data_IF_103663545973
#
_entry.id   IF_103663545973
#
_cell.length_a   1.000
_cell.length_b   1.000
_cell.length_c   1.000
_cell.angle_alpha   90.00
_cell.angle_beta   90.00
_cell.angle_gamma   90.00
#
_symmetry.space_group_name_H-M   'P 1'
#
loop_
_entity.id
_entity.type
_entity.pdbx_description
1 polymer ?
#
# COMPACT_ATOMS: atom_id res chain seq x y z
N UNK A 1 -11.16 9.14 8.37
CA UNK A 1 -12.27 10.10 7.29
C UNK A 1 -11.37 11.33 7.40
N UNK A 2 -11.09 11.88 8.85
CA UNK A 2 -10.07 13.67 8.91
C UNK A 2 -8.84 13.24 8.11
N UNK A 3 -8.01 12.47 7.93
CA UNK A 3 -6.67 12.22 7.62
C UNK A 3 -7.03 12.67 6.05
N UNK A 4 -8.12 11.99 5.11
CA UNK A 4 -8.50 12.71 3.94
C UNK A 4 -8.43 13.73 4.17
N UNK A 5 -9.55 14.62 4.69
CA UNK A 5 -10.18 15.58 4.56
C UNK A 5 -9.49 16.81 5.11
N UNK A 6 -8.35 16.37 6.05
CA UNK A 6 -7.42 17.31 6.04
C UNK A 6 -6.05 17.86 5.41
N UNK A 7 -6.22 16.55 4.83
CA UNK A 7 -5.05 16.65 3.62
C UNK A 7 -4.61 17.13 2.32
N UNK A 8 -5.95 17.69 2.17
CA UNK A 8 -6.07 18.33 0.34
C UNK A 8 -6.46 20.18 0.50
N UNK A 9 -6.17 20.62 0.12
CA UNK A 9 -6.70 21.97 0.25
C UNK A 9 -8.15 22.35 -0.92
N UNK A 10 -9.07 22.48 -0.09
CA UNK A 10 -10.29 22.69 -0.83
C UNK A 10 -10.58 23.79 -2.43
N UNK A 11 -10.39 23.64 -3.47
CA UNK A 11 -10.25 24.42 -4.39
C UNK A 11 -11.52 24.44 -5.48
N UNK A 12 -11.90 25.26 -5.87
CA UNK A 12 -12.76 25.47 -7.11
C UNK A 12 -12.96 25.27 -8.40
N UNK A 13 -11.59 25.20 -8.75
CA UNK A 13 -11.20 24.91 -10.02
C UNK A 13 -9.85 24.02 -10.22
N UNK A 14 -9.75 22.65 -10.94
CA UNK A 14 -9.03 21.98 -10.54
C UNK A 14 -8.36 21.52 -9.69
N UNK A 15 -9.44 20.66 -8.90
CA UNK A 15 -8.87 19.96 -7.48
C UNK A 15 -7.87 19.43 -7.41
N UNK A 16 -7.91 18.75 -6.82
CA UNK A 16 -6.61 17.70 -6.20
C UNK A 16 -7.74 16.54 -6.22
N UNK A 17 -7.21 15.53 -7.36
CA UNK A 17 -7.58 14.07 -7.00
C UNK A 17 -6.89 12.56 -6.40
N UNK A 18 -7.77 12.26 -5.77
CA UNK A 18 -7.24 10.88 -4.83
C UNK A 18 -7.70 9.76 -5.52
N UNK A 19 -7.11 8.90 -6.41
CA UNK A 19 -7.82 7.95 -6.79
C UNK A 19 -7.24 6.65 -5.87
N UNK A 20 -8.30 5.45 -5.40
CA UNK A 20 -8.05 4.57 -4.93
C UNK A 20 -8.31 3.66 -5.81
N UNK A 21 -6.88 2.49 -5.51
CA UNK A 21 -7.19 1.05 -6.32
C UNK A 21 -7.12 -0.10 -5.27
N UNK A 22 -8.07 -0.92 -5.11
CA UNK A 22 -8.04 -1.99 -4.65
C UNK A 22 -7.43 -3.34 -5.41
N UNK A 23 -6.13 -4.19 -5.03
CA UNK A 23 -6.45 -5.49 -5.99
C UNK A 23 -5.71 -6.30 -5.09
N UNK A 24 -6.49 -7.67 -4.98
CA UNK A 24 -6.11 -8.95 -4.72
C UNK A 24 -5.01 -9.31 -5.71
N UNK A 25 -3.31 -9.57 -4.97
CA UNK A 25 -2.13 -9.90 -5.19
C UNK A 25 -2.37 -11.49 -4.33
N UNK A 26 -1.56 -12.08 -5.12
CA UNK A 26 -0.98 -13.65 -4.62
C UNK A 26 0.44 -13.70 -4.24
N UNK A 27 1.39 -12.23 -4.32
CA UNK A 27 2.67 -12.62 -4.15
C UNK A 27 2.66 -12.50 -2.57
N UNK A 28 3.25 -13.27 -1.81
CA UNK A 28 3.62 -12.72 -0.34
C UNK A 28 5.14 -12.27 0.09
N UNK A 29 5.52 -11.96 -0.81
CA UNK A 29 7.11 -11.18 -0.47
C UNK A 29 7.55 -10.20 0.70
N UNK A 30 6.34 -8.96 0.52
CA UNK A 30 6.03 -8.18 1.07
C UNK A 30 5.69 -8.52 2.85
N UNK A 31 5.11 -9.46 2.78
CA UNK A 31 4.82 -10.49 3.98
C UNK A 31 5.80 -11.34 4.54
N UNK A 32 6.34 -11.53 3.81
CA UNK A 32 7.83 -12.79 4.17
C UNK A 32 9.10 -12.06 4.30
N UNK A 33 8.96 -10.46 4.20
CA UNK A 33 10.25 -9.75 4.53
C UNK A 33 9.67 -8.85 5.66
N UNK A 34 8.54 -8.68 6.40
CA UNK A 34 7.93 -8.35 7.49
C UNK A 34 8.33 -9.23 8.47
N UNK A 35 7.88 -10.66 8.03
CA UNK A 35 8.36 -11.94 8.81
C UNK A 35 9.85 -11.82 9.27
N UNK A 36 10.10 -11.67 8.08
CA UNK A 36 11.89 -11.50 8.52
C UNK A 36 12.20 -10.57 9.29
N UNK A 37 11.79 -9.58 9.06
CA UNK A 37 12.24 -8.00 9.81
C UNK A 37 11.58 -8.03 11.22
N UNK A 38 10.57 -9.15 11.42
CA UNK A 38 10.43 -9.45 13.03
C UNK A 38 10.66 -10.21 14.09
N UNK A 39 12.20 -10.86 13.25
CA UNK A 39 12.64 -11.77 14.39
C UNK A 39 13.57 -11.19 15.02
N UNK A 40 13.67 -11.20 16.41
CA UNK A 40 14.41 -10.43 17.44
C UNK A 40 15.88 -10.92 17.44
N UNK A 41 16.59 -9.98 17.83
CA UNK A 41 18.19 -10.87 17.71
C UNK A 41 18.39 -11.73 18.52
N UNK A 42 17.98 -11.92 19.39
CA UNK A 42 18.25 -13.66 20.08
C UNK A 42 17.22 -14.41 19.45
N UNK A 43 16.57 -14.35 18.86
CA UNK A 43 15.97 -15.76 18.00
C UNK A 43 16.72 -16.04 16.76
N UNK A 44 17.06 -15.01 16.15
CA UNK A 44 17.75 -15.10 14.68
C UNK A 44 19.02 -16.40 14.99
N UNK A 45 19.29 -16.52 13.54
CA UNK A 45 19.88 -17.97 13.35
C UNK A 45 19.99 -19.13 14.52
N UNK A 46 18.64 -19.19 15.37
CA UNK A 46 17.86 -20.46 15.36
C UNK A 46 17.37 -21.51 14.19
N UNK A 47 17.91 -22.57 14.88
CA UNK A 47 17.19 -23.51 14.24
C UNK A 47 15.88 -23.74 13.84
N UNK A 48 14.89 -23.21 14.64
CA UNK A 48 13.15 -23.17 15.18
C UNK A 48 13.07 -21.66 13.97
N UNK A 49 13.79 -20.84 14.06
CA UNK A 49 13.20 -19.40 13.14
C UNK A 49 13.96 -19.90 11.60
N UNK A 50 15.22 -19.91 11.77
CA UNK A 50 15.09 -20.64 9.68
C UNK A 50 13.92 -21.79 9.47
N UNK A 51 13.75 -22.62 10.64
CA UNK A 51 12.57 -23.90 9.99
C UNK A 51 11.36 -22.76 9.53
N UNK A 52 10.80 -22.23 10.62
CA UNK A 52 9.76 -21.63 10.95
C UNK A 52 9.32 -20.88 9.55
N UNK A 53 10.28 -19.60 9.25
CA UNK A 53 10.56 -18.56 8.30
C UNK A 53 10.29 -19.44 6.87
N UNK A 54 11.00 -20.12 6.54
CA UNK A 54 10.73 -21.34 5.48
C UNK A 54 9.74 -22.11 5.36
N UNK A 55 9.23 -22.80 6.39
CA UNK A 55 7.74 -23.46 5.93
C UNK A 55 6.76 -22.61 6.11
N UNK A 56 6.55 -21.28 6.42
CA UNK A 56 5.66 -20.42 6.41
C UNK A 56 5.69 -20.27 4.81
N UNK A 57 6.84 -19.34 4.44
CA UNK A 57 7.04 -18.93 2.79
C UNK A 57 6.23 -20.69 1.96
N UNK A 58 6.54 -21.89 2.68
CA UNK A 58 6.11 -22.75 1.62
C UNK A 58 4.92 -22.71 1.76
N UNK A 59 3.99 -22.44 2.92
CA UNK A 59 2.54 -22.27 3.26
C UNK A 59 1.86 -21.54 2.25
N UNK A 60 2.48 -20.30 2.40
CA UNK A 60 1.75 -18.93 1.56
C UNK A 60 1.91 -19.45 -0.25
N UNK A 61 2.77 -20.01 -0.23
CA UNK A 61 3.02 -20.34 -1.94
C UNK A 61 2.37 -21.26 -2.24
N UNK A 62 2.15 -22.61 -1.45
CA UNK A 62 0.78 -23.80 -1.63
C UNK A 62 -0.64 -23.11 -1.96
N UNK A 63 -1.05 -22.03 -0.93
CA UNK A 63 -2.49 -21.61 -1.02
C UNK A 63 -2.83 -20.20 -1.80
N UNK A 64 -1.24 -19.94 -2.69
CA UNK A 64 -1.49 -19.16 -3.89
C UNK A 64 -2.01 -19.32 -5.66
N UNK A 65 -1.35 -20.71 -5.51
CA UNK A 65 -1.27 -21.27 -6.99
C UNK A 65 -2.41 -20.88 -7.72
N UNK A 66 -1.55 -20.34 -9.33
CA UNK A 66 -2.87 -20.30 -10.49
C UNK A 66 -3.62 -21.69 -10.64
N UNK A 67 -4.69 -21.14 -10.76
CA UNK A 67 -6.64 -22.08 -10.78
C UNK A 67 -7.02 -22.45 -9.35
N UNK A 68 -6.50 -21.41 -8.05
CA UNK A 68 -7.35 -21.67 -6.58
C UNK A 68 -6.17 -23.06 -6.26
N UNK A 69 -6.35 -23.48 -4.53
CA UNK A 69 -6.64 -24.50 -4.12
C UNK A 69 -7.88 -25.45 -3.92
N UNK A 70 -9.31 -24.50 -4.04
CA UNK A 70 -10.16 -25.30 -4.11
C UNK A 70 -11.57 -23.89 -4.95
N UNK A 71 -12.43 -24.79 -5.15
CA UNK A 71 -14.46 -24.21 -5.71
C UNK A 71 -14.53 -23.07 -4.33
N UNK A 72 -14.47 -21.89 -4.02
CA UNK A 72 -15.89 -21.80 -3.38
C UNK A 72 -17.07 -21.96 -3.46
N UNK A 73 -17.85 -22.74 -3.36
CA UNK A 73 -19.52 -22.79 -4.15
C UNK A 73 -20.20 -22.27 -3.71
N UNK A 74 -19.94 -21.16 -1.92
CA UNK A 74 -21.25 -20.86 -1.29
C UNK A 74 -21.10 -19.69 -1.47
N UNK A 75 -19.99 -18.96 -1.40
CA UNK A 75 -19.94 -17.14 -1.67
C UNK A 75 -19.64 -16.84 -2.90
N UNK A 76 -18.17 -17.10 -3.33
CA UNK A 76 -17.76 -16.62 -4.68
C UNK A 76 -17.86 -17.20 -6.12
N UNK A 77 -18.41 -18.45 -5.63
CA UNK A 77 -18.19 -19.48 -6.81
C UNK A 77 -16.92 -18.90 -8.10
N UNK A 78 -16.20 -19.04 -7.35
CA UNK A 78 -14.61 -19.01 -8.20
C UNK A 78 -13.88 -19.74 -7.47
N UNK A 79 -12.45 -19.78 -7.84
CA UNK A 79 -11.22 -20.91 -7.49
C UNK A 79 -10.57 -19.84 -6.58
N UNK A 80 -10.77 -20.45 -5.23
CA UNK A 80 -10.39 -19.98 -3.77
C UNK A 80 -8.74 -20.08 -4.38
N UNK A 81 -7.78 -18.85 -3.86
CA UNK A 81 -6.52 -18.95 -3.31
C UNK A 81 -6.04 -18.06 -2.19
N UNK A 82 -5.24 -18.10 -1.59
CA UNK A 82 -4.36 -16.63 -0.80
C UNK A 82 -4.00 -15.93 -1.59
N UNK A 83 -4.56 -14.95 -0.91
CA UNK A 83 -4.29 -13.48 -1.92
C UNK A 83 -4.34 -12.64 -0.75
N UNK A 84 -3.61 -11.37 -0.56
CA UNK A 84 -3.52 -10.15 -0.02
C UNK A 84 -4.00 -9.30 -0.99
N UNK A 85 -5.33 -8.18 0.46
CA UNK A 85 -5.65 -6.90 -1.05
C UNK A 85 -4.70 -6.23 -0.59
N UNK A 86 -4.27 -5.58 -1.80
CA UNK A 86 -3.12 -4.14 -1.97
C UNK A 86 -4.23 -3.19 -2.15
N UNK A 87 -4.36 -1.78 -1.04
CA UNK A 87 -4.36 -0.46 -1.80
C UNK A 87 -3.32 0.39 -1.88
N UNK A 88 -3.81 0.92 -3.70
CA UNK A 88 -2.71 2.27 -3.96
C UNK A 88 -3.78 3.18 -4.07
N UNK A 89 -2.98 4.20 -3.59
CA UNK A 89 -3.71 5.73 -4.03
C UNK A 89 -2.81 6.39 -4.98
N UNK A 90 -3.27 6.93 -5.68
CA UNK A 90 -2.58 8.04 -6.69
C UNK A 90 -3.33 9.39 -6.53
N UNK A 91 -2.03 10.44 -6.43
CA UNK A 91 -2.38 11.74 -5.92
C UNK A 91 -2.32 12.49 -7.10
N UNK A 92 -3.23 13.48 -7.70
CA UNK A 92 -2.65 14.23 -8.81
C UNK A 92 -3.56 15.26 -8.75
N UNK A 93 -3.20 16.80 -9.48
CA UNK A 93 -4.08 17.79 -10.08
C UNK A 93 -3.34 18.14 -11.33
N UNK A 94 -4.33 18.57 -11.93
CA UNK A 94 -3.81 19.56 -13.28
C UNK A 94 -3.38 20.47 -12.70
N UNK A 95 -2.20 21.20 -12.91
CA UNK A 95 -1.88 22.60 -12.51
C UNK A 95 -1.94 23.50 -14.00
N UNK A 96 -2.68 25.27 -13.86
CA UNK A 96 -2.27 25.95 -14.88
C UNK A 96 -1.07 26.76 -14.26
N UNK A 97 -0.21 26.87 -14.94
CA UNK A 97 0.79 27.88 -15.11
C UNK A 97 0.48 28.99 -14.47
N UNK A 98 -0.50 30.21 -14.69
CA UNK A 98 -0.88 31.24 -14.27
C UNK A 98 -1.09 31.12 -12.65
N UNK A 99 -1.58 30.12 -11.97
CA UNK A 99 -1.60 30.19 -10.40
C UNK A 99 -0.78 29.22 -10.01
N UNK A 100 0.38 28.40 -10.69
CA UNK A 100 1.21 27.92 -9.69
C UNK A 100 2.34 29.16 -9.68
N UNK A 101 2.27 29.91 -10.20
CA UNK A 101 3.48 31.70 -10.58
C UNK A 101 3.10 32.40 -9.17
N UNK A 102 1.34 32.56 -8.91
CA UNK A 102 1.66 33.27 -7.74
C UNK A 102 1.22 32.75 -6.34
N UNK A 103 1.41 31.70 -6.33
CA UNK A 103 2.12 31.12 -5.10
C UNK A 103 3.76 30.80 -4.77
N UNK A 104 4.18 30.46 -5.52
CA UNK A 104 5.50 30.85 -5.44
C UNK A 104 6.13 29.49 -5.17
N UNK A 105 5.47 28.44 -5.65
CA UNK A 105 5.72 27.02 -5.46
C UNK A 105 5.59 26.36 -6.74
N UNK A 106 6.73 25.16 -6.96
CA UNK A 106 6.17 24.66 -7.87
C UNK A 106 4.96 23.92 -8.26
N UNK A 107 4.40 23.18 -9.10
CA UNK A 107 3.38 21.94 -8.86
C UNK A 107 4.17 20.92 -8.39
N UNK A 108 5.54 19.91 -7.92
CA UNK A 108 5.72 18.97 -7.66
C UNK A 108 5.93 19.48 -5.96
N UNK A 109 5.99 20.89 -5.73
CA UNK A 109 6.48 21.21 -4.94
C UNK A 109 5.17 20.61 -3.56
N UNK A 110 3.96 21.70 -4.06
CA UNK A 110 2.62 21.54 -3.75
C UNK A 110 2.04 19.87 -3.23
N UNK A 111 2.59 19.35 -4.85
CA UNK A 111 2.31 17.77 -4.34
C UNK A 111 3.06 16.85 -3.59
N UNK A 112 4.31 17.03 -3.12
CA UNK A 112 5.25 16.58 -2.58
C UNK A 112 4.75 16.98 -0.65
N UNK A 113 4.07 18.49 -0.88
CA UNK A 113 3.73 18.89 0.95
C UNK A 113 2.05 18.24 1.09
N UNK A 114 1.76 17.82 0.07
CA UNK A 114 0.19 17.38 0.32
C UNK A 114 0.41 15.94 0.57
N UNK A 115 1.17 15.44 -0.05
CA UNK A 115 1.59 13.38 0.15
C UNK A 115 2.14 13.67 1.21
N UNK A 116 3.09 14.47 1.81
CA UNK A 116 3.64 14.34 3.14
C UNK A 116 2.63 14.46 4.14
N UNK A 117 1.78 15.43 4.18
CA UNK A 117 0.71 15.57 5.28
C UNK A 117 -0.49 15.14 5.11
N UNK A 118 -0.90 13.84 4.14
CA UNK A 118 -2.06 12.61 3.80
C UNK A 118 -0.86 11.70 4.43
N UNK A 119 0.59 11.04 4.25
CA UNK A 119 0.99 10.33 4.72
C UNK A 119 1.30 10.95 6.54
N UNK A 120 1.33 11.78 6.79
CA UNK A 120 1.18 11.86 8.23
C UNK A 120 -0.33 11.16 9.11
N UNK A 121 -0.97 12.49 8.26
CA UNK A 121 -2.63 11.85 8.44
C UNK A 121 -2.81 10.66 8.70
N UNK A 122 -2.32 9.68 7.66
CA UNK A 122 -2.82 8.51 7.57
C UNK A 122 -2.09 7.90 9.25
N UNK A 123 -0.97 7.81 9.02
CA UNK A 123 -0.01 7.66 10.36
C UNK A 123 -0.78 8.00 11.89
N UNK A 124 -0.75 9.25 11.90
CA UNK A 124 -1.89 9.26 12.93
C UNK A 124 -3.01 9.12 13.49
N UNK A 125 -3.87 8.29 12.30
CA UNK A 125 -5.19 7.33 11.94
C UNK A 125 -4.46 5.84 12.29
N UNK A 126 -2.83 5.21 12.40
CA UNK A 126 -2.88 4.24 12.53
C UNK A 126 -2.66 2.99 11.45
N UNK A 127 -3.04 3.97 10.29
CA UNK A 127 -2.85 3.53 8.87
C UNK A 127 -0.92 3.47 7.84
N UNK A 128 -0.63 2.21 7.84
CA UNK A 128 0.33 2.52 7.55
C UNK A 128 0.90 2.73 6.17
N UNK A 129 1.25 3.53 5.58
CA UNK A 129 1.29 3.83 4.23
C UNK A 129 3.16 4.00 4.05
N UNK A 130 3.52 3.41 2.43
CA UNK A 130 4.72 4.60 2.14
C UNK A 130 4.47 5.03 0.20
N UNK A 131 5.30 5.68 0.67
CA UNK A 131 5.46 6.82 -1.16
C UNK A 131 5.77 5.45 -1.60
N UNK A 132 5.46 5.49 -3.12
CA UNK A 132 5.71 4.57 -4.36
C UNK A 132 6.42 5.36 -4.98
N UNK A 133 8.15 4.83 -5.13
CA UNK A 133 8.66 5.58 -6.75
C UNK A 133 8.65 4.97 -7.83
N UNK A 134 9.27 5.61 -8.70
CA UNK A 134 8.65 5.09 -10.49
C UNK A 134 9.05 3.61 -10.83
N UNK A 135 9.63 2.75 -9.63
CA UNK A 135 10.09 1.65 -9.83
C UNK A 135 9.10 0.33 -9.20
N UNK A 136 8.29 0.91 -8.37
CA UNK A 136 7.76 0.20 -6.97
C UNK A 136 6.25 -0.48 -7.80
#
# INVERSE_FOLDING_TARGET
ENALQDSFDELDENPWVVQLYAQDESTWDNYLRGLSDYVRPRAQGSTFTEFYVRFFAHHLRAIAKPGGLFEDTTVTRLPWRGQVRRVRMVVYRRANAVTASRRGQSPEQALTTICDRLVGGLANAGVKSRRMEAAD
#
